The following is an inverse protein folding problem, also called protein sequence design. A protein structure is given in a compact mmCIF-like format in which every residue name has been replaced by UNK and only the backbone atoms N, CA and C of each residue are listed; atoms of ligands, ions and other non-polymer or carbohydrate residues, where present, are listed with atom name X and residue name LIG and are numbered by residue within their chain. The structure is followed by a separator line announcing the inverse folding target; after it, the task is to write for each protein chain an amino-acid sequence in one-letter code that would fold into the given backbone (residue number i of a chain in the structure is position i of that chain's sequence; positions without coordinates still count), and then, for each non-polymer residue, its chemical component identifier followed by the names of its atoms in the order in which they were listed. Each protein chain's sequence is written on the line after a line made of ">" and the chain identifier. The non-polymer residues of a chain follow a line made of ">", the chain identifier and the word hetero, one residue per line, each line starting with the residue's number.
data_IF_834260992038
#
_entry.id   IF_834260992038
#
_cell.length_a   1.000
_cell.length_b   1.000
_cell.length_c   1.000
_cell.angle_alpha   90.00
_cell.angle_beta   90.00
_cell.angle_gamma   90.00
#
_symmetry.space_group_name_H-M   'P 1'
#
loop_
_entity.id
_entity.type
_entity.pdbx_description
1 polymer ?
#
# COMPACT_ATOMS: atom_id res chain seq x y z
N UNK A 1 13.05 -19.59 -15.39
CA UNK A 1 13.42 -18.53 -14.69
C UNK A 1 11.97 -18.26 -13.68
N UNK A 2 12.05 -18.56 -12.57
CA UNK A 2 11.00 -18.00 -11.59
C UNK A 2 10.43 -16.60 -11.92
N UNK A 3 9.26 -16.27 -12.27
CA UNK A 3 8.91 -14.99 -12.78
C UNK A 3 7.55 -14.61 -11.55
N UNK A 4 7.56 -12.97 -10.97
CA UNK A 4 6.74 -12.97 -10.10
C UNK A 4 5.73 -12.51 -10.84
N UNK A 5 4.61 -13.56 -10.39
CA UNK A 5 3.03 -13.63 -10.94
C UNK A 5 2.17 -12.65 -9.97
N UNK A 6 2.14 -12.08 -9.14
CA UNK A 6 1.97 -11.18 -8.62
C UNK A 6 0.99 -9.59 -9.22
N UNK A 7 -0.29 -10.02 -9.44
CA UNK A 7 -0.94 -8.75 -9.66
C UNK A 7 -0.84 -7.12 -8.92
N UNK A 8 -0.33 -6.07 -9.79
CA UNK A 8 -0.05 -5.10 -8.84
C UNK A 8 -1.32 -4.48 -8.79
N UNK A 9 -2.07 -3.97 -7.95
CA UNK A 9 -3.78 -3.41 -8.21
C UNK A 9 -2.98 -2.10 -6.85
N UNK A 10 -3.74 -0.69 -6.87
CA UNK A 10 -3.86 0.08 -5.48
C UNK A 10 -5.39 0.32 -5.18
N UNK A 11 -4.95 -0.17 -3.70
CA UNK A 11 -6.63 -0.19 -3.31
C UNK A 11 -6.73 1.05 -2.58
N UNK A 12 -8.12 1.74 -2.47
CA UNK A 12 -8.80 2.76 -1.87
C UNK A 12 -9.28 2.22 -0.72
N UNK A 13 -8.58 2.36 0.41
CA UNK A 13 -8.16 1.66 2.12
C UNK A 13 -9.71 2.48 2.72
N UNK A 14 -9.84 3.91 2.12
CA UNK A 14 -10.90 4.95 3.07
C UNK A 14 -12.11 4.57 2.44
N UNK A 15 -12.19 3.21 1.64
CA UNK A 15 -13.06 2.48 1.16
C UNK A 15 -13.58 1.28 1.54
N UNK A 16 -12.12 1.01 2.26
CA UNK A 16 -11.92 -0.46 2.46
C UNK A 16 -12.31 -0.68 3.88
N UNK A 17 -13.05 -1.53 4.86
CA UNK A 17 -12.34 -2.04 6.11
C UNK A 17 -11.10 -2.85 6.34
N UNK A 18 -10.28 -2.37 6.98
CA UNK A 18 -8.77 -2.66 7.27
C UNK A 18 -8.91 -3.22 8.63
N UNK A 19 -8.28 -4.63 9.10
CA UNK A 19 -8.45 -4.97 10.16
C UNK A 19 -6.46 -5.32 10.76
N UNK A 20 -6.07 -4.86 11.65
CA UNK A 20 -4.76 -5.09 12.27
C UNK A 20 -4.84 -6.21 13.57
N UNK A 21 -4.31 -6.96 13.23
CA UNK A 21 -4.14 -7.98 14.27
C UNK A 21 -2.60 -8.28 14.90
N UNK A 22 -2.53 -7.40 16.30
CA UNK A 22 -0.95 -7.23 16.97
C UNK A 22 -0.70 -6.28 16.89
N UNK A 23 -0.21 -5.68 18.37
CA UNK A 23 0.07 -4.28 18.64
C UNK A 23 1.46 -4.33 19.45
N UNK A 24 2.27 -5.06 18.67
CA UNK A 24 3.95 -5.18 19.07
C UNK A 24 4.57 -4.42 17.90
N UNK A 25 5.90 -4.78 17.46
CA UNK A 25 6.52 -4.17 16.71
C UNK A 25 6.41 -4.25 15.78
N UNK A 26 5.89 -5.16 14.87
CA UNK A 26 5.61 -5.37 13.47
C UNK A 26 3.92 -5.03 13.14
N UNK A 27 2.84 -4.73 13.92
CA UNK A 27 1.72 -3.76 14.01
C UNK A 27 2.24 -2.58 13.92
N UNK A 28 2.97 -2.00 14.44
CA UNK A 28 3.48 -0.94 14.06
C UNK A 28 4.03 -0.42 13.10
N UNK A 29 4.74 -1.13 12.43
CA UNK A 29 5.75 -0.80 11.23
C UNK A 29 4.33 -1.22 9.85
N UNK A 30 3.20 -2.28 9.94
CA UNK A 30 2.25 -2.20 9.41
C UNK A 30 1.24 -0.91 9.31
N UNK A 31 0.80 -0.40 10.50
CA UNK A 31 0.19 0.48 10.69
C UNK A 31 0.80 2.25 9.82
N UNK A 32 1.93 1.94 10.37
CA UNK A 32 2.57 3.27 9.78
C UNK A 32 2.79 3.21 8.21
N UNK A 33 2.72 1.65 7.62
CA UNK A 33 3.23 2.10 6.02
C UNK A 33 1.87 2.24 5.52
N UNK A 34 0.61 1.74 6.07
CA UNK A 34 -0.28 2.21 5.30
C UNK A 34 -1.06 3.34 5.76
N UNK A 35 -0.62 3.86 7.24
CA UNK A 35 -1.13 5.50 7.01
C UNK A 35 0.02 6.61 6.41
N UNK A 36 1.14 6.37 6.04
CA UNK A 36 2.01 6.87 5.40
C UNK A 36 1.30 6.65 3.70
N UNK A 37 0.87 5.72 3.61
CA UNK A 37 0.86 5.81 2.18
C UNK A 37 -0.81 6.23 1.53
N UNK A 38 -1.97 5.96 2.57
CA UNK A 38 -3.27 6.37 2.79
C UNK A 38 -3.38 6.38 4.06
N UNK A 39 -3.75 7.97 4.47
CA UNK A 39 -3.84 8.60 5.72
C UNK A 39 -5.20 8.56 6.15
N UNK A 40 -6.25 8.15 5.16
CA UNK A 40 -7.92 8.36 5.21
C UNK A 40 -8.26 6.52 5.06
N UNK A 41 -7.00 6.06 5.63
CA UNK A 41 -7.56 4.56 5.55
C UNK A 41 -8.08 3.83 6.92
N UNK A 42 -9.73 3.46 6.68
CA UNK A 42 -10.18 2.98 8.28
C UNK A 42 -9.69 1.57 8.60
N UNK A 43 -9.08 1.88 9.82
CA UNK A 43 -8.30 0.58 10.68
C UNK A 43 -8.80 0.60 11.65
N UNK A 44 -9.00 -0.83 11.91
CA UNK A 44 -9.37 -1.08 13.37
C UNK A 44 -7.97 -1.88 13.86
N UNK A 45 -7.52 -1.71 14.81
CA UNK A 45 -6.59 -2.65 15.68
C UNK A 45 -6.80 -3.24 16.70
N UNK A 46 -6.50 -4.68 16.66
CA UNK A 46 -6.64 -5.61 18.05
C UNK A 46 -5.90 -5.81 18.45
N UNK A 47 -5.64 -5.60 19.46
CA UNK A 47 -4.25 -6.58 20.40
C UNK A 47 -4.12 -6.98 21.93
N UNK A 48 -4.13 -7.76 22.17
CA UNK A 48 -3.88 -8.27 24.09
C UNK A 48 -3.37 -6.67 24.82
N UNK A 49 -2.09 -6.52 24.44
CA UNK A 49 -1.28 -5.42 24.57
C UNK A 49 -0.98 -4.70 23.49
N UNK A 50 -1.34 -3.12 23.91
CA UNK A 50 -0.94 -2.32 22.73
C UNK A 50 0.43 -1.64 22.79
N UNK A 51 0.93 -1.83 22.06
CA UNK A 51 2.22 -0.40 22.61
C UNK A 51 1.99 0.89 22.24
N UNK A 52 2.86 1.46 23.16
CA UNK A 52 2.92 2.97 23.32
C UNK A 52 3.03 3.66 22.30
N UNK A 53 3.56 3.16 21.21
CA UNK A 53 3.68 4.24 19.83
C UNK A 53 2.78 4.06 19.01
N UNK A 54 2.48 2.82 18.87
CA UNK A 54 1.29 2.55 18.11
C UNK A 54 -0.25 3.77 18.64
N UNK A 55 -0.19 3.52 20.22
CA UNK A 55 -1.51 4.71 20.76
C UNK A 55 -0.88 6.06 20.31
N UNK A 56 0.41 6.48 20.52
CA UNK A 56 0.46 7.94 19.94
C UNK A 56 0.45 8.09 18.28
N UNK A 57 0.97 7.30 17.59
CA UNK A 57 0.67 7.17 15.88
C UNK A 57 -1.04 7.36 15.90
N UNK A 58 -2.06 6.61 16.54
CA UNK A 58 -2.75 6.33 16.22
C UNK A 58 -4.06 7.44 17.02
N UNK A 59 -3.83 8.46 17.94
CA UNK A 59 -4.11 9.94 18.56
C UNK A 59 -3.71 10.77 17.61
N UNK A 60 -3.15 10.66 16.26
CA UNK A 60 -3.05 11.62 14.99
C UNK A 60 -4.00 11.52 14.12
N UNK A 61 -4.83 10.51 14.22
CA UNK A 61 -5.96 9.52 12.98
C UNK A 61 -7.11 9.26 13.33
N UNK A 62 -8.07 10.21 13.34
CA UNK A 62 -9.80 9.92 13.43
C UNK A 62 -10.38 8.27 13.00
N UNK A 63 -9.46 7.76 11.59
CA UNK A 63 -9.79 6.93 10.68
C UNK A 63 -9.17 5.43 11.62
N UNK A 64 -8.55 5.89 13.11
CA UNK A 64 -8.07 4.74 13.21
C UNK A 64 -8.89 4.33 14.69
N UNK A 65 -8.95 3.03 14.67
CA UNK A 65 -9.68 2.63 16.46
C UNK A 65 -9.16 1.62 16.54
N UNK A 66 -8.29 1.72 18.25
CA UNK A 66 -7.91 0.31 18.67
C UNK A 66 -8.51 -0.16 19.94
N UNK A 67 -8.39 -1.65 20.13
CA UNK A 67 -9.10 -2.26 20.64
C UNK A 67 -8.33 -3.21 21.83
N UNK A 68 -7.46 -2.82 22.93
CA UNK A 68 -6.54 -3.27 24.11
C UNK A 68 -7.58 -4.45 24.35
N UNK A 69 -7.15 -5.80 23.82
CA UNK A 69 -8.11 -7.08 24.06
C UNK A 69 -7.84 -8.19 23.28
N UNK A 70 -7.87 -9.35 23.09
CA UNK A 70 -7.97 -10.68 22.75
C UNK A 70 -8.74 -10.46 21.01
N UNK A 71 -8.19 -10.80 20.22
CA UNK A 71 -9.09 -11.38 18.86
C UNK A 71 -9.89 -11.74 19.17
N UNK A 72 -11.27 -11.96 18.53
CA UNK A 72 -12.05 -12.75 18.36
C UNK A 72 -12.73 -12.76 16.75
N UNK A 73 -12.63 -14.19 16.62
CA UNK A 73 -13.39 -14.48 15.08
C UNK A 73 -14.61 -12.94 14.92
N UNK A 74 -15.23 -12.76 15.54
CA UNK A 74 -16.22 -11.58 15.09
C UNK A 74 -15.35 -10.24 14.55
N UNK A 75 -14.50 -9.95 15.52
CA UNK A 75 -13.42 -9.12 14.63
C UNK A 75 -13.59 -9.20 12.90
N UNK A 76 -13.46 -10.57 12.50
CA UNK A 76 -13.54 -10.26 10.74
C UNK A 76 -15.06 -10.19 10.16
N UNK A 77 -15.95 -9.48 10.95
CA UNK A 77 -17.02 -8.91 10.34
C UNK A 77 -17.08 -7.99 9.69
N UNK A 78 -17.50 -7.42 8.68
CA UNK A 78 -17.75 -6.39 7.61
C UNK A 78 -15.81 -5.98 8.01
N UNK A 79 -15.00 -7.03 7.65
CA UNK A 79 -13.74 -6.44 7.26
C UNK A 79 -13.11 -6.66 6.03
N UNK A 80 -13.03 -6.13 4.68
CA UNK A 80 -12.48 -6.50 3.54
C UNK A 80 -10.84 -6.76 3.93
N UNK A 81 -9.97 -6.53 4.57
CA UNK A 81 -8.50 -6.63 4.70
C UNK A 81 -8.14 -6.90 6.36
N UNK A 82 -7.22 -8.30 6.20
CA UNK A 82 -6.41 -8.30 7.46
C UNK A 82 -5.47 -8.18 7.43
N UNK A 83 -4.68 -7.83 8.40
CA UNK A 83 -2.85 -7.80 8.47
C UNK A 83 -2.49 -8.84 9.44
N UNK A 84 -2.35 -9.92 9.64
CA UNK A 84 -1.53 -10.34 11.06
C UNK A 84 0.17 -10.06 10.98
N UNK A 85 0.08 -9.27 12.40
CA UNK A 85 1.56 -8.89 12.94
C UNK A 85 1.28 -9.91 14.32
N UNK A 86 1.25 -10.49 14.24
CA UNK A 86 1.18 -11.28 16.07
C UNK A 86 2.10 -12.62 15.49
N UNK A 87 2.98 -13.61 16.33
CA UNK A 87 3.61 -14.12 15.99
C UNK A 87 3.61 -15.74 16.98
N UNK A 88 2.04 -15.88 15.69
CA UNK A 88 1.33 -17.15 16.52
C UNK A 88 1.01 -18.31 15.13
N UNK A 89 2.01 -18.80 14.41
CA UNK A 89 1.66 -20.05 13.03
C UNK A 89 0.12 -20.53 13.26
N UNK A 90 0.00 -21.05 14.06
CA UNK A 90 -1.16 -22.31 14.70
C UNK A 90 -2.86 -21.03 14.27
N UNK A 91 -2.42 -19.79 15.46
CA UNK A 91 -3.89 -18.75 14.97
C UNK A 91 -3.89 -18.21 13.65
N UNK A 92 -2.98 -17.70 12.88
CA UNK A 92 -2.69 -17.44 11.93
C UNK A 92 -3.44 -18.71 10.82
N UNK A 93 -2.99 -19.87 11.27
CA UNK A 93 -3.86 -20.86 9.88
C UNK A 93 -5.09 -21.11 10.05
N UNK A 94 -5.71 -21.26 11.59
CA UNK A 94 -7.27 -20.91 12.17
C UNK A 94 -7.61 -19.44 11.76
N UNK A 95 -6.87 -18.41 11.96
CA UNK A 95 -7.48 -17.37 11.34
C UNK A 95 -8.08 -17.15 9.92
N UNK A 96 -7.30 -17.94 8.92
CA UNK A 96 -7.15 -17.61 7.39
C UNK A 96 -8.00 -18.09 7.15
N UNK A 97 -8.30 -19.71 7.83
CA UNK A 97 -9.42 -20.08 7.04
C UNK A 97 -10.90 -19.78 7.44
N UNK A 98 -10.91 -18.94 8.26
CA UNK A 98 -12.13 -17.89 8.84
C UNK A 98 -12.37 -16.69 7.52
N UNK A 99 -11.09 -16.06 7.43
CA UNK A 99 -11.02 -15.02 6.89
C UNK A 99 -11.28 -15.57 5.00
N UNK A 100 -11.29 -16.60 4.46
CA UNK A 100 -11.56 -17.32 3.82
C UNK A 100 -13.27 -17.31 3.22
N UNK A 101 -13.90 -17.74 4.08
CA UNK A 101 -15.26 -18.13 4.35
C UNK A 101 -16.00 -16.48 4.10
N UNK A 102 -14.99 -15.31 4.70
CA UNK A 102 -15.71 -14.60 4.99
C UNK A 102 -15.31 -13.44 3.41
N UNK A 103 -14.43 -13.78 2.63
CA UNK A 103 -13.57 -13.17 1.16
C UNK A 103 -13.13 -12.34 1.76
N UNK A 104 -12.56 -12.11 3.25
CA UNK A 104 -11.72 -11.16 3.46
C UNK A 104 -10.44 -11.57 3.28
N UNK A 105 -9.54 -10.79 2.42
CA UNK A 105 -7.89 -10.76 2.02
C UNK A 105 -6.91 -10.72 3.42
N UNK A 106 -5.85 -11.41 3.04
CA UNK A 106 -5.17 -11.33 4.12
C UNK A 106 -3.71 -11.64 3.76
N UNK A 107 -3.08 -10.68 4.68
CA UNK A 107 -1.59 -10.93 5.04
C UNK A 107 -0.96 -11.40 6.27
N UNK A 108 -0.14 -11.81 6.23
CA UNK A 108 0.58 -12.60 7.02
C UNK A 108 1.86 -11.97 7.63
N UNK A 109 2.37 -11.61 8.44
CA UNK A 109 3.54 -10.98 8.63
C UNK A 109 4.65 -12.37 8.78
N UNK A 110 5.98 -12.41 7.45
CA UNK A 110 6.56 -13.35 7.73
C UNK A 110 6.34 -14.95 7.49
N UNK A 111 5.11 -14.83 6.76
CA UNK A 111 4.48 -15.99 6.35
C UNK A 111 3.62 -15.91 5.00
N UNK A 112 4.78 -15.99 3.80
CA UNK A 112 4.21 -15.47 2.29
C UNK A 112 2.72 -16.16 2.40
N UNK A 113 3.25 -17.92 2.43
CA UNK A 113 1.67 -18.88 2.11
C UNK A 113 0.76 -18.44 2.49
N UNK A 114 0.83 -18.13 3.49
CA UNK A 114 -0.65 -17.23 4.00
C UNK A 114 -1.26 -16.23 3.40
N UNK A 115 -0.40 -15.34 2.49
CA UNK A 115 -0.61 -14.30 2.16
C UNK A 115 -1.59 -14.22 0.57
N UNK A 116 -2.54 -13.22 0.65
CA UNK A 116 -3.41 -13.39 -0.39
C UNK A 116 -3.15 -12.04 -1.15
N UNK A 117 -2.35 -11.38 -0.51
CA UNK A 117 -2.05 -9.99 -1.10
C UNK A 117 -0.43 -9.16 -0.03
N UNK A 118 0.39 -8.82 -0.94
CA UNK A 118 1.44 -7.93 -0.33
C UNK A 118 1.72 -6.89 -0.30
N UNK A 119 2.15 -6.35 1.39
CA UNK A 119 2.57 -4.95 1.19
C UNK A 119 4.14 -4.67 0.82
N UNK A 120 4.68 -4.22 -0.41
CA UNK A 120 5.03 -3.15 -1.02
C UNK A 120 6.13 -2.03 -0.70
N UNK A 121 7.34 -2.15 -1.29
CA UNK A 121 7.75 -0.70 -1.17
C UNK A 121 6.68 0.28 -1.81
N UNK A 122 6.70 1.41 -1.34
CA UNK A 122 5.85 2.16 -2.42
C UNK A 122 6.48 3.68 -2.43
N UNK A 123 6.71 4.44 -3.80
CA UNK A 123 7.28 5.74 -3.69
C UNK A 123 6.16 6.52 -4.02
N UNK A 124 5.83 8.17 -3.29
CA UNK A 124 5.17 8.90 -3.47
C UNK A 124 5.89 10.07 -3.67
N UNK A 125 4.91 10.71 -4.72
CA UNK A 125 5.60 12.17 -5.33
C UNK A 125 4.21 12.60 -5.52
N UNK A 126 3.40 13.65 -4.72
CA UNK A 126 2.20 14.07 -5.06
C UNK A 126 1.11 12.58 -5.30
N UNK A 127 0.62 13.22 -6.35
CA UNK A 127 -0.38 12.06 -6.64
C UNK A 127 -0.05 11.15 -7.50
N UNK A 128 1.80 10.89 -8.07
CA UNK A 128 2.70 9.77 -8.17
C UNK A 128 2.66 8.64 -7.37
N UNK A 129 2.14 7.41 -7.59
CA UNK A 129 2.81 6.36 -6.73
C UNK A 129 3.33 4.92 -7.66
N UNK A 130 4.65 4.44 -6.98
CA UNK A 130 4.67 3.22 -7.74
C UNK A 130 5.23 2.15 -6.76
N UNK A 131 4.44 0.71 -7.16
CA UNK A 131 4.40 0.44 -6.20
C UNK A 131 5.55 -1.08 -6.95
N UNK A 132 6.44 -1.54 -5.73
CA UNK A 132 7.61 -2.04 -6.12
C UNK A 132 7.75 -3.81 -4.87
N UNK A 133 7.58 -4.69 -5.85
CA UNK A 133 7.47 -5.84 -5.56
C UNK A 133 8.47 -6.45 -5.94
N UNK A 134 9.36 -7.17 -4.78
CA UNK A 134 10.61 -8.35 -5.41
C UNK A 134 10.02 -9.57 -4.82
N UNK A 135 8.45 -9.81 -4.96
CA UNK A 135 7.71 -11.50 -4.71
C UNK A 135 8.65 -11.58 -3.31
N UNK A 136 8.83 -11.02 -2.41
CA UNK A 136 9.23 -11.24 -0.83
C UNK A 136 11.07 -11.97 -1.05
N UNK A 137 11.30 -11.54 -2.04
CA UNK A 137 12.74 -12.34 -2.29
C UNK A 137 13.95 -11.56 -1.26
N UNK A 138 13.53 -9.85 -1.69
CA UNK A 138 14.70 -9.24 -0.89
C UNK A 138 13.72 -7.54 -0.78
N UNK A 139 13.48 -7.57 0.52
CA UNK A 139 13.21 -6.58 1.52
C UNK A 139 13.83 -5.46 0.95
N UNK A 140 15.49 -5.75 1.32
CA UNK A 140 16.16 -4.65 0.96
C UNK A 140 16.77 -3.87 -0.67
N UNK A 141 16.19 -5.13 -1.26
CA UNK A 141 16.28 -4.30 -2.81
C UNK A 141 14.94 -3.38 -2.98
N UNK A 142 13.71 -3.92 -2.77
CA UNK A 142 13.34 -3.08 -2.85
C UNK A 142 13.16 -1.56 -2.26
N UNK A 143 13.69 -1.47 -0.60
CA UNK A 143 13.86 -1.01 -0.06
C UNK A 143 15.06 0.38 -0.81
N UNK A 144 15.45 -0.04 -1.30
CA UNK A 144 16.87 0.47 -2.17
C UNK A 144 16.38 1.20 -3.20
N UNK A 145 15.37 0.32 -4.42
CA UNK A 145 14.83 1.00 -5.25
C UNK A 145 13.89 2.24 -5.50
N UNK A 146 13.39 2.05 -3.86
CA UNK A 146 12.44 2.92 -3.39
C UNK A 146 13.48 4.40 -2.83
N UNK A 147 14.37 3.97 -2.97
CA UNK A 147 15.47 5.40 -2.38
C UNK A 147 15.87 5.76 -3.51
N UNK A 148 16.39 5.31 -4.31
CA UNK A 148 16.95 5.12 -5.60
C UNK A 148 15.78 6.38 -6.69
N UNK A 149 14.21 5.94 -6.84
CA UNK A 149 13.16 6.82 -7.25
C UNK A 149 12.81 8.01 -6.60
N UNK A 150 13.01 7.83 -5.40
CA UNK A 150 12.63 9.05 -4.76
C UNK A 150 13.34 10.19 -5.04
N UNK A 151 14.66 9.99 -4.76
CA UNK A 151 15.36 10.65 -5.33
C UNK A 151 15.87 10.83 -6.91
N UNK A 152 15.61 10.14 -7.32
CA UNK A 152 15.37 10.66 -9.29
C UNK A 152 14.08 11.25 -9.92
N UNK A 153 13.16 10.80 -9.15
CA UNK A 153 11.89 11.56 -9.45
C UNK A 153 11.66 13.04 -8.88
N UNK A 154 12.08 14.32 -9.49
CA UNK A 154 11.62 15.64 -9.78
C UNK A 154 10.64 15.85 -8.59
N UNK A 155 10.61 16.69 -7.78
CA UNK A 155 10.15 17.67 -6.67
C UNK A 155 8.67 18.32 -7.38
N UNK A 156 8.36 18.32 -8.73
CA UNK A 156 7.65 19.09 -9.29
C UNK A 156 6.50 18.48 -10.29
N UNK A 157 7.14 17.24 -9.95
CA UNK A 157 6.58 15.62 -10.75
C UNK A 157 4.75 15.81 -9.65
N UNK A 158 4.22 16.64 -8.92
CA UNK A 158 2.88 16.71 -8.94
C UNK A 158 2.12 17.85 -9.74
N UNK A 159 2.93 18.96 -10.02
CA UNK A 159 2.81 19.95 -10.63
C UNK A 159 2.62 19.53 -12.30
N UNK A 160 3.56 18.83 -12.84
CA UNK A 160 3.61 18.23 -14.24
C UNK A 160 2.43 17.39 -14.61
N UNK A 161 1.42 16.50 -13.20
CA UNK A 161 0.50 15.58 -13.05
C UNK A 161 -0.64 16.61 -13.64
N UNK A 162 -0.57 17.71 -12.24
CA UNK A 162 -1.57 18.80 -12.48
C UNK A 162 -1.64 19.43 -13.96
N UNK A 163 -0.74 19.56 -14.37
CA UNK A 163 -0.58 20.80 -15.75
C UNK A 163 -1.45 19.64 -16.83
N UNK A 164 -0.74 18.24 -16.88
CA UNK A 164 -0.93 17.14 -17.98
C UNK A 164 -2.43 16.81 -17.69
N UNK A 165 -3.13 17.13 -16.43
CA UNK A 165 -4.71 17.28 -16.44
C UNK A 165 -5.68 18.12 -16.93
N UNK A 166 -5.06 19.05 -16.74
CA UNK A 166 -5.45 20.67 -17.23
C UNK A 166 -6.00 20.42 -18.49
N UNK A 167 -4.15 20.35 -19.13
CA UNK A 167 -4.42 20.56 -21.04
C UNK A 167 -5.05 19.08 -21.29
N UNK A 168 -5.57 17.67 -20.94
CA UNK A 168 -6.36 17.03 -21.47
C UNK A 168 -7.50 17.11 -21.40
N UNK A 169 -8.28 18.49 -20.28
CA UNK A 169 -9.59 18.96 -20.07
C UNK A 169 -10.11 19.83 -21.13
N UNK A 170 -9.01 20.39 -21.34
CA UNK A 170 -9.03 21.61 -22.67
C UNK A 170 -9.05 21.16 -24.28
N UNK A 171 -7.92 20.06 -24.44
CA UNK A 171 -8.39 19.53 -25.58
C UNK A 171 -9.72 19.22 -25.97
N UNK A 172 -10.38 19.47 -27.00
CA UNK A 172 -11.36 18.95 -27.60
C UNK A 172 -10.98 17.87 -28.39
N UNK A 173 -12.24 16.67 -28.50
CA UNK A 173 -12.12 16.06 -29.25
C UNK A 173 -12.44 14.12 -28.66
N UNK A 174 -12.24 13.34 -29.34
CA UNK A 174 -12.57 12.15 -28.71
C UNK A 174 -11.55 11.44 -28.35
N UNK A 175 -11.55 10.75 -27.55
CA UNK A 175 -10.36 9.88 -26.58
C UNK A 175 -9.15 9.65 -27.33
N UNK A 176 -9.40 9.24 -29.20
CA UNK A 176 -8.13 8.67 -29.21
C UNK A 176 -7.48 10.39 -29.55
N UNK A 177 -8.19 11.05 -30.37
CA UNK A 177 -7.35 11.96 -30.30
C UNK A 177 -6.78 13.11 -29.13
N UNK A 178 -7.63 12.92 -28.24
CA UNK A 178 -6.43 13.25 -26.93
C UNK A 178 -5.65 12.41 -26.37
N UNK A 179 -5.17 11.42 -26.44
CA UNK A 179 -4.69 10.48 -26.17
C UNK A 179 -3.28 10.66 -27.44
N UNK A 180 -3.65 11.19 -28.19
CA UNK A 180 -2.24 11.36 -29.20
C UNK A 180 -1.61 13.04 -29.04
N UNK A 181 -2.41 13.67 -28.81
CA UNK A 181 -1.97 15.09 -28.69
C UNK A 181 -0.85 14.81 -27.16
N UNK A 182 -1.60 14.13 -26.22
CA UNK A 182 -1.12 14.10 -25.45
C UNK A 182 0.24 13.58 -25.31
N UNK A 183 0.28 12.17 -25.98
CA UNK A 183 1.95 11.39 -26.35
C UNK A 183 2.68 12.49 -26.86
N UNK A 184 2.28 13.29 -27.62
CA UNK A 184 2.71 14.57 -28.82
C UNK A 184 3.47 15.80 -27.34
N UNK A 185 2.91 15.99 -27.01
CA UNK A 185 3.06 16.31 -25.75
C UNK A 185 4.61 16.17 -24.79
N UNK A 186 4.21 15.03 -24.52
CA UNK A 186 5.35 14.28 -23.75
C UNK A 186 6.20 13.82 -24.17
N UNK A 187 5.99 13.09 -25.49
CA UNK A 187 7.36 12.61 -26.09
C UNK A 187 8.84 13.06 -25.89
N UNK A 188 8.83 14.45 -25.58
CA UNK A 188 10.50 15.11 -25.48
C UNK A 188 11.04 14.23 -23.61
N UNK A 189 9.78 14.30 -22.71
CA UNK A 189 9.66 13.87 -21.51
C UNK A 189 10.72 12.67 -21.28
N UNK A 190 10.51 11.43 -22.11
CA UNK A 190 11.18 10.28 -22.02
C UNK A 190 12.32 10.39 -23.02
N UNK A 191 12.63 11.27 -23.45
CA UNK A 191 13.97 11.40 -24.48
C UNK A 191 14.64 11.72 -23.22
N UNK A 192 15.37 11.50 -22.51
CA UNK A 192 16.76 11.39 -21.63
C UNK A 192 17.77 11.14 -22.81
N UNK A 193 18.40 12.46 -23.10
CA UNK A 193 19.84 12.05 -24.07
C UNK A 193 21.03 11.75 -23.18
N UNK A 194 21.10 10.77 -23.50
CA UNK A 194 22.08 10.21 -23.45
C UNK A 194 23.63 11.07 -23.03
N UNK A 195 23.80 11.47 -21.64
CA UNK A 195 25.03 12.34 -21.44
C UNK A 195 25.96 11.26 -21.65
N UNK A 196 26.42 10.78 -22.61
CA UNK A 196 27.64 10.30 -22.95
C UNK A 196 29.01 11.03 -21.85
N UNK A 197 28.90 10.25 -20.84
CA UNK A 197 30.53 10.25 -19.62
C UNK A 197 31.47 9.32 -20.22
#
# INVERSE_FOLDING_TARGET
>A
MERNNLFPVFLRLESLETLIVGGGHVGLEKLTAILKNSPTAKISLVARTIQEPIKELAANYANVTLFERNFKLWDLWNKDLLILAANNRSLHETIRKFARTRRVLINVADTPDLCDFYLGSVVTKGNLKIGISTNGKSPTISKRIREYLEEALPEETNELLDNMNKIREQIKGDFNHKVKVLNEVTSSWLKTEHVSR
#
